data_IF_454732870975
#
_entry.id   IF_454732870975
#
_cell.length_a   1.000
_cell.length_b   1.000
_cell.length_c   1.000
_cell.angle_alpha   90.00
_cell.angle_beta   90.00
_cell.angle_gamma   90.00
#
_symmetry.space_group_name_H-M   'P 1'
#
loop_
_entity.id
_entity.type
_entity.pdbx_description
1 polymer ?
#
# COMPACT_ATOMS: atom_id res chain seq x y z
N UNK A 1 -3.08 -1.61 18.70
CA UNK A 1 -3.27 -2.94 17.22
C UNK A 1 -3.58 -3.95 17.11
N UNK A 2 -4.19 -4.45 15.86
CA UNK A 2 -5.15 -6.26 16.12
C UNK A 2 -3.74 -6.69 15.33
N UNK A 3 -3.86 -8.13 16.37
CA UNK A 3 -3.02 -9.11 15.88
C UNK A 3 -3.77 -10.42 15.26
N UNK A 4 -3.82 -10.74 14.19
CA UNK A 4 -4.29 -11.63 12.79
C UNK A 4 -3.84 -12.64 12.84
N UNK A 5 -4.76 -14.03 13.03
CA UNK A 5 -3.74 -15.23 11.80
C UNK A 5 -4.00 -14.97 10.39
N UNK A 6 -3.05 -14.56 9.52
CA UNK A 6 -3.01 -14.45 8.33
C UNK A 6 -3.55 -15.36 7.41
N UNK A 7 -3.98 -16.53 7.43
CA UNK A 7 -4.57 -17.56 6.68
C UNK A 7 -5.62 -17.82 7.44
N UNK A 8 -6.86 -17.54 8.13
CA UNK A 8 -7.71 -17.79 8.40
C UNK A 8 -8.57 -16.51 8.93
N UNK A 9 -7.30 -15.52 9.26
CA UNK A 9 -8.46 -14.53 9.37
C UNK A 9 -8.91 -14.28 10.66
N UNK A 10 -8.61 -15.50 11.73
CA UNK A 10 -9.07 -14.89 12.99
C UNK A 10 -8.02 -14.39 13.81
N UNK A 11 -9.15 -13.84 14.72
CA UNK A 11 -8.21 -12.50 15.61
C UNK A 11 -7.54 -12.70 16.82
N UNK A 12 -6.49 -13.31 16.44
CA UNK A 12 -5.25 -13.63 17.93
C UNK A 12 -5.21 -12.63 19.19
N UNK A 13 -5.40 -11.39 18.89
CA UNK A 13 -5.37 -10.61 20.37
C UNK A 13 -5.20 -8.92 19.78
N UNK A 14 -6.13 -7.85 20.41
CA UNK A 14 -6.33 -6.94 20.68
C UNK A 14 -5.65 -6.10 21.37
N UNK A 15 -4.37 -5.01 21.15
CA UNK A 15 -3.49 -4.72 22.02
C UNK A 15 -3.05 -3.45 22.22
N UNK A 16 -3.11 -2.67 23.83
CA UNK A 16 -3.43 -1.06 23.42
C UNK A 16 -2.21 -0.49 22.39
N UNK A 17 -1.05 -0.97 22.60
CA UNK A 17 -0.09 -0.12 22.11
C UNK A 17 0.69 -0.82 21.08
N UNK A 18 1.64 -0.18 20.31
CA UNK A 18 2.37 -0.88 19.03
C UNK A 18 4.10 -0.02 19.16
N UNK A 19 4.39 0.31 20.46
CA UNK A 19 5.89 0.60 20.43
C UNK A 19 6.66 -0.58 20.40
N UNK A 20 8.06 -0.33 20.22
CA UNK A 20 8.64 -1.86 20.46
C UNK A 20 8.85 -2.22 22.09
N UNK A 21 8.91 -1.30 22.64
CA UNK A 21 8.59 -2.10 24.15
C UNK A 21 8.27 -2.78 24.78
N UNK A 22 7.00 -2.31 23.91
CA UNK A 22 5.27 -2.91 24.71
C UNK A 22 5.04 -4.46 23.86
N UNK A 23 5.38 -4.25 22.43
CA UNK A 23 5.30 -5.54 22.03
C UNK A 23 6.22 -6.57 22.04
N UNK A 24 7.77 -5.76 22.67
CA UNK A 24 8.73 -6.53 22.75
C UNK A 24 7.84 -7.58 24.41
N UNK A 25 7.52 -7.54 25.20
CA UNK A 25 7.63 -7.78 26.91
C UNK A 25 6.07 -8.54 26.06
N UNK A 26 4.99 -7.98 24.90
CA UNK A 26 3.96 -8.69 25.15
C UNK A 26 4.28 -10.72 24.46
N UNK A 27 5.26 -10.14 22.89
CA UNK A 27 5.72 -11.61 22.96
C UNK A 27 6.55 -12.28 23.21
N UNK A 28 7.26 -11.82 24.41
CA UNK A 28 8.27 -12.81 25.16
C UNK A 28 7.65 -13.76 26.21
N UNK A 29 6.51 -13.35 26.80
CA UNK A 29 5.21 -14.32 27.16
C UNK A 29 5.26 -15.43 26.94
N UNK A 30 5.23 -16.18 25.24
CA UNK A 30 5.13 -16.76 24.45
C UNK A 30 6.75 -17.48 24.75
N UNK A 31 6.47 -19.24 24.74
CA UNK A 31 7.80 -19.80 24.43
C UNK A 31 8.57 -19.56 23.87
N UNK A 32 10.07 -19.89 23.81
CA UNK A 32 10.85 -19.80 22.96
C UNK A 32 10.24 -20.64 21.73
N UNK A 33 9.93 -21.96 22.16
CA UNK A 33 9.92 -22.60 21.00
C UNK A 33 8.39 -22.48 20.04
N UNK A 34 7.40 -21.39 20.79
CA UNK A 34 6.35 -20.98 19.81
C UNK A 34 6.41 -20.27 19.19
N UNK A 35 7.84 -19.10 19.06
CA UNK A 35 8.06 -18.08 18.66
C UNK A 35 8.81 -18.29 17.44
N UNK A 36 10.12 -19.30 17.67
CA UNK A 36 10.54 -20.08 16.63
C UNK A 36 9.80 -20.85 15.38
N UNK A 37 8.53 -21.23 15.85
CA UNK A 37 7.67 -22.08 14.51
C UNK A 37 6.73 -20.97 14.13
N UNK A 38 7.15 -19.32 14.71
CA UNK A 38 6.18 -18.65 13.57
C UNK A 38 7.50 -18.38 12.04
N UNK A 39 6.49 -18.73 10.95
CA UNK A 39 6.79 -19.11 9.30
C UNK A 39 7.09 -17.51 8.85
N UNK A 40 5.84 -16.52 8.81
CA UNK A 40 5.49 -15.65 8.22
C UNK A 40 5.16 -13.97 9.14
N UNK A 41 5.62 -13.30 8.80
CA UNK A 41 4.87 -11.85 9.23
C UNK A 41 4.68 -11.30 8.70
N UNK A 42 3.25 -10.55 7.95
CA UNK A 42 3.23 -9.45 6.82
C UNK A 42 2.98 -8.64 8.28
N UNK A 43 3.62 -6.95 7.73
CA UNK A 43 3.65 -6.16 8.43
C UNK A 43 3.47 -4.70 7.21
N UNK A 44 2.83 -3.67 7.62
CA UNK A 44 3.08 -2.34 7.06
C UNK A 44 5.12 -1.83 6.66
N UNK A 45 5.22 -1.11 5.77
CA UNK A 45 6.87 -0.59 6.09
C UNK A 45 7.21 -0.08 7.27
N UNK A 46 6.63 -0.19 8.29
CA UNK A 46 7.44 0.94 9.31
C UNK A 46 9.05 0.32 9.58
N UNK A 47 9.75 0.55 9.94
CA UNK A 47 10.85 0.07 9.92
C UNK A 47 11.44 -0.21 11.26
N UNK A 48 11.17 0.04 12.77
CA UNK A 48 11.00 -0.55 13.60
C UNK A 48 10.50 -1.61 14.41
N UNK A 49 9.84 -2.16 13.35
CA UNK A 49 8.88 -3.60 13.67
C UNK A 49 10.34 -4.55 12.80
N UNK A 50 10.74 -4.05 11.57
CA UNK A 50 11.51 -4.95 10.93
C UNK A 50 13.02 -5.51 12.44
N UNK A 51 13.55 -4.59 13.12
CA UNK A 51 14.62 -5.49 13.94
C UNK A 51 13.75 -5.82 14.76
N UNK A 52 12.88 -5.43 15.58
CA UNK A 52 12.04 -6.28 16.32
C UNK A 52 11.78 -8.11 16.28
N UNK A 53 11.32 -8.10 15.31
CA UNK A 53 10.82 -9.16 14.43
C UNK A 53 11.73 -10.48 14.88
N UNK A 54 13.00 -9.83 13.73
CA UNK A 54 14.18 -10.18 13.40
C UNK A 54 14.68 -11.01 14.97
N UNK A 55 14.31 -10.01 16.06
CA UNK A 55 14.86 -10.52 17.41
C UNK A 55 13.56 -11.57 18.12
N UNK A 56 12.13 -11.19 18.03
CA UNK A 56 11.57 -12.15 18.34
C UNK A 56 11.20 -13.50 17.38
N UNK A 57 11.06 -13.46 16.62
CA UNK A 57 10.55 -14.55 15.28
C UNK A 57 11.94 -14.68 14.49
N UNK A 58 13.06 -15.00 14.80
CA UNK A 58 14.28 -15.08 13.63
C UNK A 58 14.37 -16.03 12.34
N UNK A 59 13.18 -17.06 12.31
CA UNK A 59 12.50 -17.87 11.86
C UNK A 59 11.49 -17.57 10.27
N UNK A 60 11.07 -16.34 10.93
CA UNK A 60 10.29 -15.55 10.16
C UNK A 60 10.57 -14.99 8.65
N UNK A 61 9.49 -15.36 7.85
CA UNK A 61 9.67 -14.16 6.32
C UNK A 61 9.02 -13.20 7.11
N UNK A 62 9.62 -11.83 6.51
CA UNK A 62 8.64 -10.50 6.74
C UNK A 62 7.88 -10.60 5.30
N UNK A 63 7.16 -10.27 5.31
CA UNK A 63 5.89 -9.69 3.94
C UNK A 63 5.97 -8.97 4.01
N UNK A 64 6.47 -7.73 3.09
CA UNK A 64 5.89 -6.18 2.71
C UNK A 64 4.31 -6.10 2.41
N UNK A 65 3.94 -5.58 3.10
CA UNK A 65 2.56 -4.93 2.18
C UNK A 65 2.51 -4.03 1.04
N UNK A 66 1.97 -5.10 0.27
CA UNK A 66 1.92 -4.33 -1.45
C UNK A 66 1.16 -2.97 -1.11
N UNK A 67 -0.07 -2.86 -0.54
CA UNK A 67 -1.01 -1.45 -0.31
C UNK A 67 0.16 -0.60 -0.25
N UNK A 68 1.15 -0.76 1.04
CA UNK A 68 2.06 0.59 1.43
C UNK A 68 2.95 1.04 0.29
N UNK A 69 3.58 0.19 -0.59
CA UNK A 69 4.28 0.16 -1.28
C UNK A 69 3.68 1.06 -2.68
N UNK A 70 2.31 -0.14 -3.01
CA UNK A 70 1.63 1.26 -4.21
C UNK A 70 0.95 2.71 -3.67
N UNK A 71 0.33 2.62 -2.57
CA UNK A 71 0.13 4.02 -2.32
C UNK A 71 1.59 4.78 -2.08
N UNK A 72 2.85 4.56 -1.58
CA UNK A 72 3.73 5.63 -2.17
C UNK A 72 4.42 6.49 -3.42
N UNK A 73 3.98 5.00 -4.23
CA UNK A 73 3.93 5.54 -5.67
C UNK A 73 2.81 6.46 -6.01
N UNK A 74 2.08 5.72 -5.78
CA UNK A 74 0.58 6.50 -6.36
C UNK A 74 0.51 7.97 -5.42
N UNK A 75 1.08 8.29 -4.49
CA UNK A 75 1.41 9.77 -3.70
C UNK A 75 2.21 10.48 -4.33
N UNK A 76 3.38 10.22 -4.90
CA UNK A 76 4.48 10.82 -5.80
C UNK A 76 3.82 10.90 -7.16
N UNK A 77 3.25 10.09 -7.63
CA UNK A 77 2.78 10.44 -8.93
C UNK A 77 1.59 11.67 -9.26
N UNK A 78 0.87 11.59 -8.36
CA UNK A 78 -0.05 13.00 -7.86
C UNK A 78 0.94 14.08 -7.39
N UNK A 79 1.49 13.36 -6.96
CA UNK A 79 2.24 15.38 -6.48
C UNK A 79 3.14 15.92 -7.47
N UNK A 80 3.59 14.89 -8.18
CA UNK A 80 4.54 15.39 -9.72
C UNK A 80 4.11 15.59 -10.72
N UNK A 81 1.85 15.17 -11.01
CA UNK A 81 0.93 15.92 -11.76
C UNK A 81 0.26 17.02 -11.07
N UNK A 82 0.24 17.31 -9.78
CA UNK A 82 -0.02 18.54 -9.24
C UNK A 82 1.32 19.85 -9.46
N UNK A 83 2.48 18.87 -9.45
CA UNK A 83 3.66 20.37 -9.52
C UNK A 83 3.58 20.58 -10.99
N UNK A 84 3.25 19.86 -11.90
CA UNK A 84 3.17 20.40 -13.66
C UNK A 84 2.32 20.87 -13.73
N UNK A 85 0.93 20.65 -13.27
CA UNK A 85 -0.06 20.96 -13.67
C UNK A 85 -0.09 22.64 -13.42
N UNK A 86 0.61 22.99 -11.74
CA UNK A 86 0.38 23.91 -11.47
C UNK A 86 1.60 25.28 -12.19
N UNK A 87 2.67 24.35 -12.86
CA UNK A 87 4.20 25.50 -13.48
C UNK A 87 3.00 26.18 -14.82
N UNK A 88 1.95 25.34 -15.34
CA UNK A 88 1.03 25.72 -16.63
C UNK A 88 0.19 26.88 -16.15
N UNK A 89 -0.29 26.95 -15.10
CA UNK A 89 -1.10 28.11 -14.32
C UNK A 89 -2.65 27.43 -14.33
N UNK A 90 -3.43 28.22 -13.48
CA UNK A 90 -4.92 27.70 -12.97
C UNK A 90 -5.67 28.05 -14.93
N UNK A 91 -5.83 29.12 -15.78
CA UNK A 91 -6.18 29.05 -16.91
C UNK A 91 -6.13 28.75 -17.85
N UNK A 92 -4.84 27.75 -18.02
CA UNK A 92 -4.22 27.26 -19.31
C UNK A 92 -4.97 26.09 -19.42
N UNK A 93 -5.16 25.38 -21.00
CA UNK A 93 -5.80 24.39 -21.08
C UNK A 93 -4.94 22.85 -20.37
N UNK A 94 -3.75 23.18 -20.46
CA UNK A 94 -2.89 22.21 -19.72
C UNK A 94 -3.13 21.68 -18.21
N UNK A 95 -3.42 22.73 -17.30
CA UNK A 95 -3.87 22.94 -15.89
C UNK A 95 -5.06 21.79 -15.85
N UNK A 96 -6.39 22.45 -16.74
CA UNK A 96 -7.61 22.06 -16.61
C UNK A 96 -7.76 20.13 -17.03
N UNK A 97 -6.95 19.76 -18.51
CA UNK A 97 -6.66 18.83 -18.58
C UNK A 97 -6.25 17.65 -17.51
N UNK A 98 -4.96 18.11 -16.60
CA UNK A 98 -4.02 17.60 -16.15
C UNK A 98 -5.02 17.06 -14.82
N UNK A 99 -5.99 18.27 -14.32
CA UNK A 99 -6.84 18.24 -13.41
C UNK A 99 -7.88 17.59 -13.25
N UNK A 100 -8.42 17.40 -14.85
CA UNK A 100 -9.36 16.55 -15.27
C UNK A 100 -9.44 15.19 -15.40
N UNK A 101 -8.68 14.77 -15.96
CA UNK A 101 -8.00 13.26 -16.25
C UNK A 101 -7.14 13.05 -15.14
N UNK A 102 -6.96 13.24 -14.47
CA UNK A 102 -5.71 12.96 -13.06
C UNK A 102 -6.03 11.50 -12.78
N UNK A 103 -7.38 10.85 -13.14
CA UNK A 103 -7.85 9.42 -12.66
C UNK A 103 -6.80 8.63 -13.50
N UNK A 104 -7.08 9.05 -14.51
CA UNK A 104 -6.71 7.95 -15.85
C UNK A 104 -5.18 7.75 -15.62
N UNK A 105 -4.31 8.52 -15.51
CA UNK A 105 -3.07 8.52 -15.34
C UNK A 105 -2.71 7.55 -13.71
N UNK A 106 -3.16 7.27 -12.58
CA UNK A 106 -3.27 6.51 -12.18
C UNK A 106 -4.45 5.02 -12.41
N UNK A 107 -4.98 4.85 -13.10
CA UNK A 107 -5.87 3.20 -13.73
C UNK A 107 -4.55 2.59 -13.86
N UNK A 108 -5.08 1.08 -14.07
CA UNK A 108 -4.23 0.31 -14.06
C UNK A 108 -4.14 0.24 -16.37
N UNK A 109 -2.92 0.25 -16.56
CA UNK A 109 -3.00 0.21 -17.97
C UNK A 109 -3.56 -0.71 -18.73
N UNK A 110 -3.92 -1.79 -18.45
CA UNK A 110 -4.75 -3.42 -18.59
C UNK A 110 -5.82 -2.75 -18.84
N UNK A 111 -6.93 -1.82 -17.83
CA UNK A 111 -7.81 -1.38 -17.83
C UNK A 111 -8.51 0.09 -17.95
N UNK A 112 -7.73 1.12 -19.06
CA UNK A 112 -7.96 1.53 -20.31
C UNK A 112 -9.01 1.10 -21.42
N UNK A 113 -9.48 1.84 -21.44
CA UNK A 113 -10.12 1.91 -22.82
C UNK A 113 -9.24 2.27 -24.04
N UNK A 114 -9.28 1.42 -24.89
CA UNK A 114 -8.40 1.82 -26.27
C UNK A 114 -9.64 1.78 -27.51
N UNK A 115 -11.04 1.47 -26.74
CA UNK A 115 -11.82 1.45 -28.26
C UNK A 115 -13.02 2.28 -27.75
N UNK A 116 -13.41 2.60 -27.26
CA UNK A 116 -14.49 3.55 -27.19
C UNK A 116 -14.16 5.01 -27.12
N UNK A 117 -14.61 5.54 -27.86
CA UNK A 117 -14.50 7.07 -28.65
C UNK A 117 -15.12 7.89 -27.64
N UNK A 118 -15.31 8.97 -26.90
CA UNK A 118 -15.87 10.12 -26.46
C UNK A 118 -15.75 11.55 -26.82
N UNK A 119 -16.55 12.42 -26.89
CA UNK A 119 -16.00 13.99 -26.93
C UNK A 119 -15.47 14.26 -25.95
N UNK A 120 -14.33 14.90 -25.85
CA UNK A 120 -13.25 15.21 -24.39
C UNK A 120 -13.62 16.98 -25.22
N UNK A 121 -14.76 17.57 -23.86
CA UNK A 121 -14.49 19.30 -24.03
C UNK A 121 -12.74 20.09 -23.88
N UNK A 122 -11.97 19.46 -23.53
CA UNK A 122 -11.26 19.76 -23.10
C UNK A 122 -9.96 19.88 -24.21
N UNK A 123 -10.19 19.32 -24.96
CA UNK A 123 -9.50 18.55 -26.48
C UNK A 123 -10.57 19.45 -27.51
N UNK A 124 -10.83 20.33 -27.71
CA UNK A 124 -12.37 20.78 -28.46
C UNK A 124 -12.87 19.84 -29.01
N UNK A 125 -13.67 18.85 -27.79
CA UNK A 125 -14.50 17.87 -28.23
C UNK A 125 -14.09 17.26 -29.58
N UNK A 126 -13.14 16.61 -29.30
CA UNK A 126 -11.86 15.60 -30.35
C UNK A 126 -12.68 14.25 -29.52
N UNK A 127 -13.28 13.54 -30.58
CA UNK A 127 -13.68 12.15 -30.25
C UNK A 127 -12.33 11.65 -29.67
N UNK A 128 -12.05 10.95 -28.56
CA UNK A 128 -10.89 10.59 -28.05
C UNK A 128 -11.04 9.38 -26.91
N UNK A 129 -10.53 8.29 -27.33
CA UNK A 129 -9.85 6.89 -26.34
C UNK A 129 -9.66 7.35 -25.48
N UNK A 130 -9.78 6.70 -23.96
CA UNK A 130 -8.66 6.90 -22.78
C UNK A 130 -7.46 7.09 -22.65
N UNK A 131 -6.54 6.03 -23.94
CA UNK A 131 -5.29 5.97 -24.29
C UNK A 131 -5.24 7.03 -25.39
N UNK A 132 -5.71 7.35 -25.87
CA UNK A 132 -5.64 8.96 -27.07
C UNK A 132 -5.53 10.21 -26.14
N UNK A 133 -6.49 9.81 -24.69
CA UNK A 133 -6.08 11.09 -23.93
C UNK A 133 -4.74 11.03 -22.71
N UNK A 134 -4.76 9.78 -22.52
CA UNK A 134 -3.37 9.94 -21.91
C UNK A 134 -1.82 10.26 -23.01
N UNK A 135 -2.35 9.51 -24.33
CA UNK A 135 -0.85 10.29 -24.84
C UNK A 135 -0.68 11.81 -24.94
N UNK A 136 -2.13 12.32 -25.08
CA UNK A 136 -2.22 14.05 -24.98
C UNK A 136 -1.30 14.35 -23.91
N UNK A 137 -2.15 13.75 -23.05
CA UNK A 137 -1.32 14.42 -21.54
C UNK A 137 0.46 14.03 -21.43
N UNK A 138 0.72 13.04 -21.78
CA UNK A 138 2.48 13.00 -22.01
C UNK A 138 2.84 13.42 -22.75
N UNK A 139 2.44 14.02 -24.13
CA UNK A 139 2.99 15.50 -24.69
C UNK A 139 3.30 16.42 -23.88
N UNK A 140 2.05 17.06 -22.82
CA UNK A 140 2.83 18.13 -22.21
C UNK A 140 3.85 17.79 -21.28
N UNK A 141 4.16 16.45 -20.86
CA UNK A 141 5.13 16.44 -19.91
C UNK A 141 5.87 15.51 -20.05
N UNK A 142 7.28 14.90 -21.01
CA UNK A 142 8.03 14.25 -20.96
C UNK A 142 8.55 13.34 -19.29
N UNK A 143 8.57 14.52 -18.48
CA UNK A 143 8.15 13.85 -16.86
C UNK A 143 7.32 13.46 -16.17
N UNK A 144 6.03 13.65 -16.72
CA UNK A 144 4.83 12.71 -16.30
C UNK A 144 4.67 11.10 -17.08
N UNK A 145 5.12 11.16 -18.18
CA UNK A 145 5.32 10.05 -18.71
C UNK A 145 6.36 9.43 -18.57
N UNK A 146 7.44 9.21 -18.30
CA UNK A 146 8.29 8.52 -17.70
C UNK A 146 7.31 8.27 -15.92
N UNK A 147 7.29 9.28 -15.03
CA UNK A 147 6.87 8.70 -13.98
C UNK A 147 5.84 7.80 -14.26
N UNK A 148 4.58 8.10 -14.84
CA UNK A 148 3.71 7.43 -15.22
C UNK A 148 4.23 5.62 -15.62
N UNK A 149 5.15 5.44 -16.19
CA UNK A 149 5.59 4.04 -16.98
C UNK A 149 6.02 3.35 -15.81
N UNK A 150 6.97 4.10 -14.66
CA UNK A 150 7.25 3.57 -13.77
C UNK A 150 6.54 3.35 -12.74
N UNK A 151 5.49 3.95 -12.52
CA UNK A 151 3.91 3.33 -11.57
C UNK A 151 3.37 2.28 -12.58
N UNK A 152 3.21 2.09 -13.67
CA UNK A 152 2.49 1.09 -14.42
C UNK A 152 3.17 -0.02 -14.67
N UNK A 153 4.56 0.26 -14.26
CA UNK A 153 5.68 -0.96 -14.14
C UNK A 153 5.79 -1.63 -12.54
N UNK A 154 5.32 -0.85 -11.75
CA UNK A 154 5.04 -1.48 -10.68
C UNK A 154 3.78 -2.06 -10.38
N UNK A 155 2.83 -1.65 -10.67
CA UNK A 155 1.42 -2.23 -11.03
C UNK A 155 1.66 -3.89 -11.49
N UNK A 156 2.28 -3.48 -12.85
CA UNK A 156 2.59 -5.37 -13.52
C UNK A 156 3.37 -6.14 -12.48
N UNK A 157 4.24 -5.53 -11.72
CA UNK A 157 5.25 -6.43 -11.26
C UNK A 157 4.14 -7.35 -9.96
N UNK A 158 3.62 -6.40 -9.11
CA UNK A 158 2.80 -7.20 -8.37
C UNK A 158 1.37 -7.79 -9.11
N UNK A 159 1.04 -7.91 -9.97
CA UNK A 159 -0.18 -8.23 -10.48
C UNK A 159 0.46 -9.64 -11.23
N UNK A 160 1.88 -9.76 -11.75
CA UNK A 160 2.36 -10.78 -12.22
C UNK A 160 3.28 -11.56 -11.43
N UNK A 161 3.41 -10.63 -9.85
CA UNK A 161 4.64 -11.47 -9.38
C UNK A 161 5.69 -11.64 -9.34
N UNK A 162 6.40 -10.63 -10.26
CA UNK A 162 7.41 -10.78 -10.93
C UNK A 162 8.65 -10.27 -10.70
N UNK A 163 9.70 -11.37 -10.07
CA UNK A 163 10.83 -10.47 -9.55
C UNK A 163 11.82 -10.01 -10.81
N UNK A 164 11.39 -10.52 -12.29
CA UNK A 164 12.46 -10.00 -12.97
C UNK A 164 11.51 -7.71 -13.11
N UNK A 165 10.32 -7.82 -13.28
CA UNK A 165 10.09 -6.86 -13.20
C UNK A 165 10.32 -5.85 -11.69
N UNK A 166 10.55 -6.21 -10.77
CA UNK A 166 11.38 -5.72 -9.40
C UNK A 166 12.85 -5.36 -10.15
N UNK A 167 13.39 -6.33 -10.54
CA UNK A 167 14.85 -5.75 -10.52
C UNK A 167 15.19 -5.00 -11.46
N UNK A 168 14.04 -4.48 -12.58
CA UNK A 168 14.18 -3.09 -13.84
C UNK A 168 13.49 -2.28 -12.96
N UNK A 169 12.63 -2.48 -11.79
CA UNK A 169 11.87 -0.96 -11.09
C UNK A 169 13.31 -0.71 -10.15
N UNK A 170 14.33 -1.46 -9.81
CA UNK A 170 14.84 -0.92 -9.04
C UNK A 170 16.16 -0.49 -9.41
N UNK A 171 16.32 -0.83 -10.86
CA UNK A 171 17.62 -0.41 -11.93
C UNK A 171 17.67 0.87 -11.84
N UNK A 172 18.81 2.01 -11.27
CA UNK A 172 18.63 3.27 -11.12
C UNK A 172 19.12 3.93 -12.30
N UNK A 173 19.88 3.02 -13.00
CA UNK A 173 20.56 3.48 -14.59
C UNK A 173 19.08 3.38 -15.83
N UNK A 174 17.90 2.61 -15.40
CA UNK A 174 16.98 2.82 -16.41
C UNK A 174 15.53 3.77 -16.32
N UNK A 175 15.97 4.92 -15.46
CA UNK A 175 14.96 5.74 -15.12
C UNK A 175 15.56 7.31 -14.55
N UNK A 176 15.16 8.18 -15.07
CA UNK A 176 15.53 9.63 -14.77
C UNK A 176 14.03 9.62 -14.12
N UNK A 177 14.20 9.39 -12.29
CA UNK A 177 12.78 9.72 -11.70
C UNK A 177 13.12 10.95 -10.65
N UNK A 178 11.79 11.38 -10.76
CA UNK A 178 11.56 12.84 -10.06
C UNK A 178 12.21 12.56 -8.42
N UNK A 179 12.15 13.57 -7.65
CA UNK A 179 12.50 13.74 -6.06
C UNK A 179 11.50 12.99 -5.53
N UNK A 180 10.52 13.14 -5.70
CA UNK A 180 9.10 12.10 -4.99
C UNK A 180 8.82 10.46 -5.39
N UNK A 181 9.42 10.55 -6.76
CA UNK A 181 9.10 9.35 -7.33
C UNK A 181 10.60 8.49 -6.09
N UNK A 182 11.88 9.20 -6.65
CA UNK A 182 13.10 8.41 -5.91
C UNK A 182 12.82 7.46 -4.44
N UNK A 183 12.16 8.62 -4.22
CA UNK A 183 11.48 8.39 -2.25
C UNK A 183 10.71 6.99 -2.41
N UNK A 184 9.76 6.54 -3.45
CA UNK A 184 9.10 5.37 -3.53
C UNK A 184 10.48 4.07 -4.14
N UNK A 185 11.09 4.56 -4.84
CA UNK A 185 12.38 3.75 -5.30
C UNK A 185 12.86 3.52 -3.82
N UNK A 186 13.64 4.41 -3.35
CA UNK A 186 14.46 4.26 -2.35
C UNK A 186 14.11 2.82 -1.23
N UNK A 187 12.30 3.48 -1.17
CA UNK A 187 11.56 2.03 0.01
C UNK A 187 11.61 1.12 -0.92
N UNK A 188 11.41 0.48 -2.30
CA UNK A 188 11.32 -0.50 -2.46
C UNK A 188 12.37 -0.90 -2.71
N UNK A 189 13.38 -0.69 -2.83
CA UNK A 189 15.07 -1.20 -2.69
C UNK A 189 15.56 -1.81 -1.43
N UNK A 190 14.77 -0.47 -0.68
CA UNK A 190 15.31 -0.75 1.11
C UNK A 190 14.61 -2.25 1.35
N UNK A 191 13.09 -2.68 0.63
CA UNK A 191 12.27 -3.60 1.25
C UNK A 191 12.52 -4.70 0.09
N UNK A 192 13.04 -4.85 -0.67
CA UNK A 192 12.92 -5.76 -2.00
C UNK A 192 12.98 -7.01 -1.64
N UNK A 193 13.59 -8.04 -0.54
CA UNK A 193 13.49 -8.92 -0.24
C UNK A 193 12.58 -8.98 0.52
N UNK A 194 11.42 -8.28 1.20
CA UNK A 194 10.32 -8.28 1.98
C UNK A 194 8.92 -8.58 0.85
N UNK A 195 9.33 -7.60 -0.20
CA UNK A 195 8.24 -7.85 -1.34
C UNK A 195 8.45 -9.16 -2.41
N UNK A 196 9.91 -9.62 -2.45
CA UNK A 196 10.01 -10.77 -3.03
C UNK A 196 9.11 -11.96 -2.43
N UNK A 197 9.61 -11.83 -1.08
CA UNK A 197 8.44 -12.98 -0.10
C UNK A 197 6.97 -12.60 -0.67
N UNK A 198 6.32 -11.51 -1.08
CA UNK A 198 4.90 -11.06 -1.03
C UNK A 198 4.70 -12.24 -2.49
N UNK A 199 5.67 -11.93 -3.41
CA UNK A 199 4.91 -12.89 -4.77
C UNK A 199 5.33 -14.47 -4.04
N UNK A 200 5.90 -15.10 -3.74
CA UNK A 200 5.84 -16.31 -3.31
C UNK A 200 4.20 -16.68 -2.33
N UNK A 201 3.82 -15.75 -1.35
CA UNK A 201 2.81 -16.34 -1.04
C UNK A 201 2.03 -14.97 -1.22
N UNK A 202 1.63 -14.93 -2.00
CA UNK A 202 0.79 -13.45 -2.33
C UNK A 202 -0.71 -13.96 -1.75
N UNK A 203 -1.45 -14.69 -1.19
CA UNK A 203 -2.51 -14.50 -0.33
C UNK A 203 -2.37 -14.21 1.00
N UNK A 204 -1.22 -14.28 1.59
CA UNK A 204 -1.00 -13.33 3.23
C UNK A 204 -0.67 -11.72 2.79
N UNK A 205 -1.74 -10.89 2.78
CA UNK A 205 -2.06 -9.64 2.82
C UNK A 205 -2.23 -8.69 4.18
N UNK A 206 -2.36 -7.91 4.16
CA UNK A 206 -2.74 -7.08 5.06
C UNK A 206 -3.82 -6.68 4.97
N UNK A 207 -4.98 -7.14 3.59
CA UNK A 207 -6.16 -6.43 3.45
C UNK A 207 -6.89 -6.75 4.82
N UNK A 208 -7.36 -8.36 5.23
CA UNK A 208 -8.21 -9.00 6.10
C UNK A 208 -7.92 -7.99 7.57
N UNK A 209 -6.62 -7.49 7.93
CA UNK A 209 -6.22 -6.88 9.31
C UNK A 209 -7.00 -5.33 8.96
N UNK A 210 -6.57 -4.61 7.48
CA UNK A 210 -7.59 -3.23 7.53
C UNK A 210 -9.17 -3.40 7.43
N UNK A 211 -9.47 -4.41 7.07
CA UNK A 211 -10.77 -4.78 7.41
C UNK A 211 -11.39 -4.56 8.96
N UNK A 212 -10.62 -5.60 9.64
CA UNK A 212 -10.75 -5.27 11.12
C UNK A 212 -10.52 -4.09 11.70
N UNK A 213 -9.57 -3.37 11.00
CA UNK A 213 -9.20 -1.96 11.64
C UNK A 213 -10.08 -1.13 11.49
N UNK A 214 -10.59 -0.74 10.16
CA UNK A 214 -11.91 -0.33 9.35
C UNK A 214 -13.55 -0.47 10.42
N UNK A 215 -13.31 -1.72 10.93
CA UNK A 215 -14.32 -2.20 12.38
C UNK A 215 -14.33 -1.27 13.15
N UNK A 216 -12.91 -1.89 13.68
CA UNK A 216 -12.71 -0.71 15.12
C UNK A 216 -12.61 0.63 15.07
N UNK A 217 -12.80 0.93 14.07
CA UNK A 217 -12.80 2.56 13.81
C UNK A 217 -14.37 2.94 13.88
N UNK A 218 -14.84 2.35 13.16
CA UNK A 218 -16.52 2.29 13.26
C UNK A 218 -17.26 2.43 14.49
N UNK A 219 -17.00 1.34 15.66
CA UNK A 219 -17.14 1.11 17.07
C UNK A 219 -16.73 2.19 17.55
N UNK A 220 -15.34 2.71 17.70
CA UNK A 220 -15.15 3.78 17.95
C UNK A 220 -15.85 5.15 18.09
N UNK A 221 -16.18 5.40 16.90
CA UNK A 221 -17.09 6.31 16.57
C UNK A 221 -18.10 6.62 16.68
N UNK A 222 -19.13 5.04 17.02
CA UNK A 222 -20.86 5.55 17.08
C UNK A 222 -20.56 5.33 18.80
N UNK A 223 -19.45 5.24 19.28
CA UNK A 223 -19.57 5.26 20.63
C UNK A 223 -18.62 6.52 21.38
N UNK A 224 -18.42 7.86 20.74
CA UNK A 224 -17.62 8.90 21.09
C UNK A 224 -16.40 8.49 21.89
N UNK A 225 -15.40 7.41 21.31
CA UNK A 225 -14.56 7.09 22.48
C UNK A 225 -15.07 6.49 23.20
N UNK A 226 -13.95 6.15 24.14
CA UNK A 226 -13.52 5.00 25.58
C UNK A 226 -13.05 5.80 26.15
N UNK A 227 -12.71 5.07 27.53
CA UNK A 227 -11.91 6.23 28.50
C UNK A 227 -11.39 5.05 29.06
N UNK A 228 -11.53 3.59 28.69
CA UNK A 228 -11.18 2.46 29.17
C UNK A 228 -10.77 1.04 27.80
N UNK A 229 -9.39 0.98 27.89
CA UNK A 229 -9.05 0.20 26.87
C UNK A 229 -10.13 -1.61 27.37
N UNK A 230 -9.88 -2.03 28.30
CA UNK A 230 -10.48 -2.83 28.62
C UNK A 230 -11.94 -3.19 28.26
N UNK A 231 -12.80 -2.20 28.15
CA UNK A 231 -14.09 -2.24 27.90
C UNK A 231 -14.25 -2.08 26.65
N UNK A 232 -13.25 -1.39 25.82
CA UNK A 232 -13.30 -0.80 24.23
C UNK A 232 -13.25 -2.31 23.69
N UNK A 233 -11.46 -2.80 24.14
CA UNK A 233 -11.32 -4.26 23.82
C UNK A 233 -12.30 -5.20 23.88
N UNK A 234 -12.91 -5.48 24.98
CA UNK A 234 -14.56 -6.30 25.04
C UNK A 234 -15.28 -6.04 23.98
N UNK A 235 -15.79 -4.85 23.58
CA UNK A 235 -16.58 -4.27 22.85
C UNK A 235 -16.42 -4.75 21.67
N UNK A 236 -14.63 -4.67 20.62
CA UNK A 236 -14.63 -4.83 19.92
C UNK A 236 -14.28 -7.08 19.56
N UNK A 237 -14.19 -7.26 20.58
CA UNK A 237 -14.31 -8.80 20.57
C UNK A 237 -15.77 -9.36 20.38
N UNK A 238 -16.63 -8.58 21.06
CA UNK A 238 -18.08 -9.21 20.77
C UNK A 238 -18.56 -8.64 19.53
N UNK A 239 -17.62 -7.36 18.81
CA UNK A 239 -18.37 -7.34 17.62
C UNK A 239 -17.98 -7.97 16.47
N UNK A 240 -17.02 -9.04 16.54
CA UNK A 240 -16.45 -9.70 15.73
C UNK A 240 -17.38 -11.09 15.42
N UNK A 241 -17.52 -11.45 14.73
CA UNK A 241 -18.19 -12.51 14.68
C UNK A 241 -17.48 -13.91 14.29
N UNK A 242 -17.09 -14.79 15.27
CA UNK A 242 -16.26 -16.11 15.25
C UNK A 242 -14.96 -15.62 15.69
N UNK A 243 -14.29 -16.26 17.00
CA UNK A 243 -12.99 -16.93 17.02
C UNK A 243 -12.31 -16.01 18.17
N UNK A 244 -12.32 -16.16 19.52
CA UNK A 244 -11.50 -15.45 20.22
C UNK A 244 -11.01 -16.59 21.04
N UNK A 245 -9.32 -17.17 20.94
CA UNK A 245 -9.16 -17.34 21.53
C UNK A 245 -8.77 -17.01 23.51
N UNK A 246 -9.74 -17.29 24.45
CA UNK A 246 -9.22 -16.90 25.32
C UNK A 246 -7.80 -17.30 26.25
N UNK A 247 -6.94 -16.33 26.20
CA UNK A 247 -5.69 -16.86 27.15
C UNK A 247 -6.62 -16.72 28.57
N UNK A 248 -6.85 -17.09 29.14
CA UNK A 248 -7.12 -17.32 30.57
C UNK A 248 -6.02 -16.92 31.30
N UNK A 249 -5.98 -15.74 31.70
CA UNK A 249 -3.88 -15.84 32.58
C UNK A 249 -4.36 -17.25 33.98
#
# INVERSE_FOLDING_TARGET
MCLINAVNHRIIDIIPERNNKFLRNYFIQYSYKARLSVMTITVDLYAPYRSLIKELFPNAFIIADKFHVVTQAYTAMNKIRIRIMKEYGAGTHEYRALKRFWKLLLKNQDDVDYHRYYPRINFKYAELSDSEVLDRLFDMSSELKIVYEYYQLLLQMYRKNSRQLLNLLTDTSSWNLPPEMRQALKTIKKHKAEIENSFVLPKLTNGPIEGVNNHIKVIKRIAYGYNNFKHFRLRILISLKNNVIFFST
#
